data_IF_004237013283
#
_entry.id   IF_004237013283
#
_cell.length_a   1.000
_cell.length_b   1.000
_cell.length_c   1.000
_cell.angle_alpha   90.00
_cell.angle_beta   90.00
_cell.angle_gamma   90.00
#
_symmetry.space_group_name_H-M   'P 1'
#
loop_
_entity.id
_entity.type
_entity.pdbx_description
1 polymer ?
#
# COMPACT_ATOMS: atom_id res chain seq x y z
N UNK A 1 -7.19 -9.71 28.95
CA UNK A 1 -5.61 -9.46 28.01
C UNK A 1 -5.18 -10.11 27.14
N UNK A 2 -5.24 -11.48 26.92
CA UNK A 2 -4.88 -12.11 25.71
C UNK A 2 -5.72 -11.87 24.70
N UNK A 3 -6.84 -11.93 24.51
CA UNK A 3 -7.45 -11.62 23.38
C UNK A 3 -7.66 -10.80 22.37
N UNK A 4 -7.47 -9.45 22.94
CA UNK A 4 -6.95 -8.68 22.15
C UNK A 4 -5.35 -8.58 21.51
N UNK A 5 -4.14 -9.72 21.99
CA UNK A 5 -3.14 -9.82 21.33
C UNK A 5 -3.39 -10.75 19.87
N UNK A 6 -3.97 -11.41 20.32
CA UNK A 6 -4.27 -12.86 18.86
C UNK A 6 -5.06 -11.57 18.31
N UNK A 7 -5.87 -10.91 18.14
CA UNK A 7 -6.52 -10.06 17.04
C UNK A 7 -5.57 -9.11 16.76
N UNK A 8 -5.04 -8.56 17.22
CA UNK A 8 -3.68 -7.75 16.83
C UNK A 8 -2.89 -8.34 15.68
N UNK A 9 -2.19 -9.68 16.21
CA UNK A 9 -1.48 -10.78 15.22
C UNK A 9 -2.21 -11.07 14.22
N UNK A 10 -3.43 -11.59 14.09
CA UNK A 10 -4.04 -11.89 12.88
C UNK A 10 -3.91 -10.48 12.41
N UNK A 11 -4.69 -8.92 12.22
CA UNK A 11 -4.54 -8.07 11.85
C UNK A 11 -3.18 -7.83 10.96
N UNK A 12 -1.91 -8.18 11.65
CA UNK A 12 -0.63 -7.67 11.38
C UNK A 12 -0.57 -9.04 10.22
N UNK A 13 -0.96 -10.24 10.19
CA UNK A 13 -0.46 -11.15 9.52
C UNK A 13 -0.68 -11.05 7.83
N UNK A 14 -2.71 -10.44 8.28
CA UNK A 14 -3.44 -10.12 7.29
C UNK A 14 -2.76 -8.79 6.44
N UNK A 15 -2.55 -8.04 6.95
CA UNK A 15 -1.54 -6.95 5.93
C UNK A 15 -0.30 -7.21 5.33
N UNK A 16 0.64 -8.02 6.16
CA UNK A 16 1.77 -8.82 5.35
C UNK A 16 1.14 -9.66 4.49
N UNK A 17 0.21 -10.26 4.64
CA UNK A 17 -0.44 -11.22 3.57
C UNK A 17 -1.04 -10.53 1.98
N UNK A 18 -1.84 -9.56 2.25
CA UNK A 18 -2.15 -8.58 1.36
C UNK A 18 -1.03 -8.14 0.78
N UNK A 19 -0.02 -7.20 1.27
CA UNK A 19 1.05 -6.56 0.84
C UNK A 19 1.83 -7.82 -0.29
N UNK A 20 1.73 -8.64 0.33
CA UNK A 20 2.69 -10.19 -0.10
C UNK A 20 2.08 -9.92 -1.77
N UNK A 21 0.81 -10.13 -1.61
CA UNK A 21 0.04 -10.17 -3.04
C UNK A 21 0.18 -9.34 -3.63
N UNK A 22 0.01 -7.81 -3.39
CA UNK A 22 0.10 -7.33 -4.19
C UNK A 22 1.36 -6.26 -4.68
N UNK A 23 2.62 -7.10 -3.93
CA UNK A 23 4.28 -6.97 -4.74
C UNK A 23 4.15 -8.36 -5.80
N UNK A 24 3.64 -9.45 -5.56
CA UNK A 24 3.38 -10.25 -6.61
C UNK A 24 3.03 -9.77 -8.29
N UNK A 25 1.46 -9.39 -7.83
CA UNK A 25 0.56 -8.78 -8.82
C UNK A 25 0.92 -7.69 -9.46
N UNK A 26 1.01 -6.83 -8.63
CA UNK A 26 1.86 -5.64 -9.20
C UNK A 26 3.29 -5.63 -9.76
N UNK A 27 3.85 -6.10 -8.93
CA UNK A 27 5.28 -6.58 -9.33
C UNK A 27 5.32 -7.72 -11.12
N UNK A 28 4.57 -8.13 -11.13
CA UNK A 28 4.49 -8.93 -11.96
C UNK A 28 3.95 -7.93 -13.54
N UNK A 29 3.05 -7.13 -13.38
CA UNK A 29 2.44 -6.12 -14.04
C UNK A 29 3.63 -5.37 -14.49
N UNK A 30 4.33 -4.39 -13.29
CA UNK A 30 5.36 -3.66 -13.66
C UNK A 30 6.39 -4.74 -14.90
N UNK A 31 6.85 -5.25 -14.49
CA UNK A 31 7.92 -6.57 -15.11
C UNK A 31 7.43 -6.91 -16.56
N UNK A 32 6.21 -7.00 -16.72
CA UNK A 32 5.53 -6.77 -18.14
C UNK A 32 5.04 -6.12 -18.76
N UNK A 33 5.08 -4.77 -18.17
CA UNK A 33 5.23 -3.47 -19.24
C UNK A 33 6.39 -2.79 -18.97
N UNK A 34 7.39 -3.14 -18.73
CA UNK A 34 8.49 -3.06 -18.77
C UNK A 34 9.51 -3.44 -20.43
N UNK A 35 9.25 -2.22 -21.29
CA UNK A 35 9.42 -3.16 -22.95
C UNK A 35 8.21 -2.24 -23.60
N UNK A 36 6.71 -1.51 -23.07
CA UNK A 36 6.06 -1.47 -23.53
C UNK A 36 6.17 -0.22 -24.32
N UNK A 37 5.64 0.15 -25.79
CA UNK A 37 6.31 0.85 -26.48
C UNK A 37 4.22 1.18 -27.53
N UNK A 38 4.01 2.69 -27.17
CA UNK A 38 2.83 2.78 -27.44
C UNK A 38 3.44 3.70 -29.07
N UNK A 39 1.95 3.06 -30.13
CA UNK A 39 2.22 3.67 -31.25
C UNK A 39 1.28 4.71 -31.34
N UNK A 40 1.88 5.64 -31.26
CA UNK A 40 1.35 7.36 -32.22
C UNK A 40 0.97 8.23 -33.11
N UNK A 41 0.06 8.43 -33.87
CA UNK A 41 0.17 9.19 -34.90
C UNK A 41 0.63 10.55 -34.41
N UNK A 42 2.04 10.80 -35.25
CA UNK A 42 2.66 11.69 -34.69
C UNK A 42 2.75 12.21 -36.14
N UNK A 43 1.95 13.37 -36.62
CA UNK A 43 1.85 13.99 -37.64
C UNK A 43 2.57 15.00 -37.70
N UNK A 44 3.16 15.29 -36.60
CA UNK A 44 4.62 16.54 -36.72
C UNK A 44 5.98 15.69 -37.88
N UNK A 45 5.91 14.39 -37.64
CA UNK A 45 6.96 13.45 -37.95
C UNK A 45 6.42 12.97 -39.71
N UNK A 46 5.50 13.17 -39.85
CA UNK A 46 5.06 12.63 -41.30
C UNK A 46 4.88 11.06 -41.10
N UNK A 47 4.05 10.71 -40.04
CA UNK A 47 3.79 9.31 -39.95
C UNK A 47 4.18 8.24 -38.59
N UNK A 48 3.50 7.07 -38.51
CA UNK A 48 3.37 6.47 -37.15
C UNK A 48 4.92 6.47 -36.28
N UNK A 49 4.65 7.09 -35.58
CA UNK A 49 6.16 6.68 -34.51
C UNK A 49 6.01 6.18 -33.09
N UNK A 50 6.95 5.68 -32.82
CA UNK A 50 6.63 4.52 -31.63
C UNK A 50 7.64 5.05 -30.41
N UNK A 51 6.91 5.27 -29.42
CA UNK A 51 7.58 6.24 -28.35
C UNK A 51 7.90 5.04 -27.33
N UNK A 52 8.30 5.18 -26.48
CA UNK A 52 9.14 3.90 -25.43
C UNK A 52 8.21 4.74 -23.96
N UNK A 53 7.15 3.59 -23.73
CA UNK A 53 6.34 4.60 -22.44
C UNK A 53 7.02 3.76 -21.18
N UNK A 54 7.39 4.52 -20.45
CA UNK A 54 7.90 4.09 -18.38
C UNK A 54 6.49 3.56 -17.75
N UNK A 55 6.69 2.87 -17.22
CA UNK A 55 5.92 2.08 -16.15
C UNK A 55 4.94 3.24 -15.67
N UNK A 56 3.70 3.23 -15.33
CA UNK A 56 3.24 4.42 -14.62
C UNK A 56 3.68 4.50 -12.81
N UNK A 57 3.83 5.69 -12.53
CA UNK A 57 4.15 5.82 -11.15
C UNK A 57 3.25 5.85 -10.36
N UNK A 58 1.84 5.29 -10.82
CA UNK A 58 0.88 4.72 -9.84
C UNK A 58 1.27 3.61 -9.42
N UNK A 59 1.42 2.59 -10.49
CA UNK A 59 2.28 1.27 -10.10
C UNK A 59 3.42 1.04 -8.98
N UNK A 60 4.46 1.84 -9.62
CA UNK A 60 5.12 1.86 -8.41
C UNK A 60 5.41 2.69 -7.34
N UNK A 61 4.43 3.25 -7.03
CA UNK A 61 3.43 4.04 -5.53
C UNK A 61 2.89 2.64 -4.89
N UNK A 62 1.98 2.00 -5.19
CA UNK A 62 1.76 1.01 -4.80
C UNK A 62 2.56 -0.08 -4.59
N UNK A 63 3.24 -0.11 -4.78
CA UNK A 63 4.80 -0.92 -4.61
C UNK A 63 5.32 -0.95 -3.57
N UNK A 64 5.55 0.57 -3.34
CA UNK A 64 5.79 1.49 -2.45
C UNK A 64 5.05 0.85 -0.90
N UNK A 65 3.45 0.99 -0.63
CA UNK A 65 3.13 0.96 0.07
C UNK A 65 2.93 -0.77 0.52
N UNK A 66 3.25 -1.17 -0.33
CA UNK A 66 3.41 -2.74 0.11
C UNK A 66 4.72 -3.17 0.47
N UNK A 67 6.10 -2.75 0.11
CA UNK A 67 7.16 -2.41 1.04
C UNK A 67 6.95 -1.57 2.35
N UNK A 68 6.29 -0.99 2.35
CA UNK A 68 6.23 0.28 3.64
C UNK A 68 5.33 -0.73 4.30
N UNK A 69 4.37 -1.29 4.36
CA UNK A 69 3.54 -2.81 5.00
C UNK A 69 5.00 -3.26 5.96
N UNK A 70 5.33 -4.16 4.83
CA UNK A 70 6.08 -4.73 5.89
C UNK A 70 7.50 -4.32 6.57
N UNK A 71 7.71 -2.83 6.77
CA UNK A 71 8.16 -2.21 7.64
C UNK A 71 7.53 -1.60 9.26
N UNK A 72 6.33 -1.59 8.78
CA UNK A 72 5.39 -1.20 9.69
C UNK A 72 5.38 -2.63 10.54
N UNK A 73 5.22 -3.41 10.18
CA UNK A 73 5.03 -4.63 10.88
C UNK A 73 5.83 -5.43 11.77
N UNK A 74 7.43 -5.14 11.02
CA UNK A 74 8.73 -5.29 11.65
C UNK A 74 8.81 -4.58 12.93
N UNK A 75 8.69 -3.27 12.59
CA UNK A 75 8.89 -2.18 13.84
C UNK A 75 8.06 -2.68 14.81
N UNK A 76 6.37 -2.80 14.74
CA UNK A 76 5.62 -3.48 15.86
C UNK A 76 6.11 -4.51 16.40
N UNK A 77 6.46 -5.43 15.89
CA UNK A 77 7.29 -6.55 16.57
C UNK A 77 8.44 -6.47 17.49
N UNK A 78 9.11 -5.51 17.09
CA UNK A 78 10.06 -4.86 18.02
C UNK A 78 10.19 -3.53 18.87
N UNK A 79 8.89 -3.05 18.60
CA UNK A 79 8.28 -2.32 19.99
C UNK A 79 8.37 -2.26 21.16
N UNK A 80 7.45 -3.57 21.45
CA UNK A 80 7.69 -4.53 22.74
C UNK A 80 9.42 -4.28 23.39
N UNK A 81 10.32 -4.32 23.18
CA UNK A 81 12.06 -4.46 23.34
C UNK A 81 12.43 -2.96 23.96
N UNK A 82 11.60 -1.88 23.31
CA UNK A 82 11.79 -0.27 23.84
C UNK A 82 10.85 0.44 24.64
N UNK A 83 10.04 -0.30 25.36
CA UNK A 83 8.91 0.21 26.04
C UNK A 83 9.27 1.33 26.88
N UNK A 84 10.49 1.19 27.13
CA UNK A 84 11.20 2.71 28.27
C UNK A 84 10.95 4.04 27.54
N UNK A 85 10.53 4.43 26.30
CA UNK A 85 10.96 5.81 25.67
C UNK A 85 9.23 5.90 25.11
N UNK A 86 8.94 7.20 25.85
CA UNK A 86 7.65 7.57 25.36
C UNK A 86 7.30 8.09 23.84
N UNK A 87 8.25 8.29 23.57
CA UNK A 87 8.39 8.82 22.10
C UNK A 87 8.22 7.91 21.04
N UNK A 88 8.38 6.24 21.12
CA UNK A 88 8.13 5.04 20.47
C UNK A 88 6.30 5.89 19.88
N UNK A 89 6.16 5.45 21.05
CA UNK A 89 4.09 5.22 20.88
C UNK A 89 3.33 6.48 19.71
N UNK A 90 5.02 7.77 19.40
CA UNK A 90 4.40 8.60 18.68
C UNK A 90 4.76 8.35 17.03
N UNK A 91 5.97 7.52 17.52
CA UNK A 91 5.99 7.28 15.85
C UNK A 91 5.04 5.70 15.07
N UNK A 92 4.97 5.29 16.34
CA UNK A 92 3.32 4.01 15.78
C UNK A 92 2.30 4.93 15.20
N UNK A 93 2.16 5.81 15.81
CA UNK A 93 1.08 6.44 15.45
C UNK A 93 1.64 7.30 14.11
N UNK A 94 2.33 7.68 13.84
CA UNK A 94 2.90 8.61 12.68
C UNK A 94 2.98 7.13 11.18
N UNK A 95 3.51 6.28 11.51
CA UNK A 95 3.49 4.91 10.99
C UNK A 95 2.63 4.44 10.59
N UNK A 96 1.13 4.57 11.12
CA UNK A 96 -0.15 3.91 11.00
C UNK A 96 -0.76 5.19 10.19
N UNK A 97 -0.34 6.14 10.51
CA UNK A 97 -1.43 7.61 9.69
C UNK A 97 -0.61 7.43 8.13
N UNK A 98 0.80 7.77 8.02
CA UNK A 98 1.21 7.64 6.48
C UNK A 98 0.77 6.61 5.80
N UNK A 99 0.86 5.41 6.65
CA UNK A 99 0.38 3.95 5.96
C UNK A 99 -1.60 4.04 5.60
N UNK A 100 -2.13 4.60 6.70
CA UNK A 100 -3.97 4.74 6.04
C UNK A 100 -3.97 6.12 4.92
N UNK A 101 -2.95 7.05 4.26
CA UNK A 101 -2.86 8.12 4.02
C UNK A 101 -2.52 6.97 2.17
N UNK A 102 -1.55 6.61 2.42
CA UNK A 102 -0.62 5.93 1.55
C UNK A 102 -1.55 4.84 0.59
N UNK A 103 -1.77 4.08 1.53
CA UNK A 103 -2.88 2.76 1.02
C UNK A 103 -4.10 3.27 0.48
N UNK A 104 -4.32 5.06 1.05
CA UNK A 104 -5.55 5.11 0.06
C UNK A 104 -5.63 5.74 -1.09
N UNK A 105 -4.21 6.56 -1.35
CA UNK A 105 -3.98 7.14 -2.17
C UNK A 105 -3.42 6.13 -3.44
N UNK A 106 -2.74 4.90 -2.36
CA UNK A 106 -2.29 4.19 -3.91
C UNK A 106 -3.14 3.41 -4.50
N UNK A 107 -4.49 2.73 -3.73
CA UNK A 107 -5.41 1.57 -4.46
C UNK A 107 -5.90 2.74 -5.46
N UNK A 108 -6.20 4.18 -5.07
CA UNK A 108 -6.88 5.17 -5.97
C UNK A 108 -6.21 5.51 -7.18
N UNK A 109 -4.80 5.84 -6.98
CA UNK A 109 -4.37 6.01 -7.96
C UNK A 109 -4.18 5.14 -9.41
N UNK A 110 -3.98 3.49 -8.58
CA UNK A 110 -3.78 2.58 -9.50
C UNK A 110 -5.07 2.12 -10.27
N UNK A 111 -6.66 2.10 -9.50
CA UNK A 111 -7.85 2.43 -10.22
C UNK A 111 -8.16 3.19 -11.72
N UNK A 112 -7.59 4.81 -10.76
CA UNK A 112 -7.69 5.53 -11.81
C UNK A 112 -6.28 5.33 -13.11
N UNK A 113 -5.12 4.96 -12.80
CA UNK A 113 -4.80 4.70 -14.50
C UNK A 113 -5.13 3.39 -14.71
N UNK A 114 -5.79 2.77 -14.60
CA UNK A 114 -6.53 0.99 -15.09
C UNK A 114 -7.57 1.32 -15.92
N UNK A 115 -8.16 2.57 -15.37
CA UNK A 115 -9.39 3.17 -16.23
C UNK A 115 -9.14 3.62 -17.68
N UNK A 116 -8.04 5.23 -17.29
CA UNK A 116 -7.83 5.56 -18.21
C UNK A 116 -6.36 5.04 -19.04
N UNK A 117 -6.01 4.28 -19.50
CA UNK A 117 -4.52 3.85 -19.92
C UNK A 117 -5.00 2.37 -21.06
N UNK A 118 -4.51 2.96 -22.34
CA UNK A 118 -4.76 2.17 -23.01
C UNK A 118 -4.68 0.86 -23.08
N UNK A 119 -3.29 0.62 -22.99
CA UNK A 119 -2.56 -0.52 -22.49
C UNK A 119 -3.24 -1.62 -21.75
N UNK A 120 -4.50 -1.66 -20.96
CA UNK A 120 -5.11 -2.29 -20.04
C UNK A 120 -6.45 -2.60 -21.32
N UNK A 121 -6.65 -1.77 -22.49
CA UNK A 121 -8.08 -1.93 -23.45
C UNK A 121 -7.36 -3.12 -24.73
N UNK A 122 -6.09 -3.69 -24.38
CA UNK A 122 -5.34 -4.57 -25.55
C UNK A 122 -5.47 -6.02 -24.91
N UNK A 123 -6.27 -6.36 -24.10
CA UNK A 123 -6.51 -7.50 -23.19
C UNK A 123 -5.18 -8.64 -22.91
N UNK A 124 -4.27 -7.68 -22.68
CA UNK A 124 -2.95 -8.30 -21.53
C UNK A 124 -3.21 -8.68 -20.17
N UNK A 125 -3.08 -9.88 -20.03
CA UNK A 125 -3.27 -10.44 -18.41
C UNK A 125 -2.95 -9.78 -17.69
N UNK A 126 -1.57 -8.38 -17.95
CA UNK A 126 -1.48 -7.86 -16.51
C UNK A 126 -2.02 -6.91 -16.35
N UNK A 127 -3.19 -6.72 -16.86
CA UNK A 127 -4.58 -5.62 -16.57
C UNK A 127 -5.55 -6.13 -15.09
N UNK A 128 -5.68 -7.93 -15.53
CA UNK A 128 -6.20 -8.80 -14.90
C UNK A 128 -5.56 -8.75 -13.04
N UNK A 129 -4.15 -8.47 -13.34
CA UNK A 129 -3.08 -9.07 -11.82
C UNK A 129 -2.99 -7.64 -11.26
N UNK A 130 -3.34 -6.31 -11.87
CA UNK A 130 -3.77 -5.12 -11.20
C UNK A 130 -5.38 -4.82 -10.86
N UNK A 131 -6.37 -4.97 -11.53
CA UNK A 131 -7.39 -4.94 -10.79
C UNK A 131 -7.43 -5.65 -9.65
N UNK A 132 -7.14 -6.62 -9.27
CA UNK A 132 -6.87 -7.62 -8.39
C UNK A 132 -6.11 -7.09 -7.49
N UNK A 133 -5.05 -6.08 -7.68
CA UNK A 133 -3.97 -5.60 -7.02
C UNK A 133 -4.78 -4.31 -6.18
N UNK A 134 -5.71 -3.55 -7.01
CA UNK A 134 -6.56 -2.52 -6.58
C UNK A 134 -7.58 -2.96 -5.63
N UNK A 135 -8.38 -4.10 -5.81
CA UNK A 135 -9.06 -4.83 -4.63
C UNK A 135 -8.06 -4.75 -3.30
N UNK A 136 -6.98 -5.70 -3.15
CA UNK A 136 -6.28 -6.24 -2.44
C UNK A 136 -5.92 -4.45 -1.51
N UNK A 137 -5.38 -3.74 -1.94
CA UNK A 137 -4.78 -2.56 -1.81
C UNK A 137 -6.36 -1.86 -0.99
N UNK A 138 -7.42 -1.85 -1.32
CA UNK A 138 -8.40 -0.97 -0.64
C UNK A 138 -8.56 -2.46 0.27
N UNK A 139 -8.55 -3.06 0.25
CA UNK A 139 -8.62 -4.20 1.71
C UNK A 139 -7.48 -3.91 3.04
N UNK A 140 -6.38 -3.32 2.09
CA UNK A 140 -5.02 -3.24 2.85
C UNK A 140 -5.71 -1.72 3.95
N UNK A 141 -6.47 -1.02 3.11
CA UNK A 141 -6.41 0.03 3.59
C UNK A 141 -7.30 0.25 4.91
N UNK A 142 -8.48 -0.80 4.45
CA UNK A 142 -9.04 -0.66 6.02
C UNK A 142 -8.66 -1.63 6.97
N UNK A 143 -7.94 -2.71 6.77
CA UNK A 143 -7.13 -3.31 7.68
C UNK A 143 -6.44 -2.15 8.27
N UNK A 144 -5.57 -1.09 7.85
CA UNK A 144 -4.94 0.06 8.57
C UNK A 144 -5.26 1.03 8.82
N UNK A 145 -7.09 1.07 8.97
CA UNK A 145 -7.81 2.20 9.10
C UNK A 145 -8.04 1.22 10.71
N UNK A 146 -8.56 0.19 10.76
CA UNK A 146 -8.83 -0.60 12.08
C UNK A 146 -7.00 -0.53 12.96
N UNK A 147 -6.19 -1.07 12.35
CA UNK A 147 -5.26 -0.69 13.76
C UNK A 147 -4.41 0.46 13.67
N UNK A 148 -5.07 2.19 12.74
CA UNK A 148 -4.85 3.42 13.01
C UNK A 148 -5.67 3.52 14.36
N UNK A 149 -7.18 2.97 14.01
CA UNK A 149 -7.91 3.35 15.12
C UNK A 149 -7.71 3.04 16.45
N UNK A 150 -7.11 1.82 16.76
CA UNK A 150 -6.72 1.17 17.97
C UNK A 150 -5.30 1.58 18.18
N UNK A 151 -4.61 2.26 17.41
CA UNK A 151 -3.32 2.53 17.79
C UNK A 151 -3.60 4.28 18.68
N UNK A 152 -4.33 4.88 18.27
CA UNK A 152 -5.14 6.40 18.32
C UNK A 152 -5.58 6.14 19.52
N UNK A 153 -6.76 5.05 19.70
CA UNK A 153 -7.23 4.59 21.22
C UNK A 153 -6.46 4.43 22.13
N UNK A 154 -5.33 3.66 22.29
CA UNK A 154 -4.61 3.24 22.84
C UNK A 154 -3.82 4.60 23.61
N UNK A 155 -3.00 5.41 22.31
CA UNK A 155 -2.82 6.54 23.22
C UNK A 155 -3.07 7.23 24.40
N UNK A 156 -4.45 7.80 23.89
CA UNK A 156 -5.19 8.32 24.54
C UNK A 156 -5.62 7.81 25.30
N UNK A 157 -5.77 6.32 25.62
CA UNK A 157 -6.40 5.92 27.03
C UNK A 157 -4.95 5.77 27.92
N UNK A 158 -3.45 5.21 27.14
CA UNK A 158 -2.64 5.79 27.78
C UNK A 158 -2.67 6.76 28.76
N UNK A 159 -2.52 8.21 28.19
CA UNK A 159 -2.58 9.61 28.38
C UNK A 159 -3.28 9.83 29.66
N UNK A 160 -4.46 9.36 29.51
CA UNK A 160 -5.51 9.26 30.83
C UNK A 160 -4.92 8.59 31.85
N UNK A 161 -4.20 7.72 31.64
CA UNK A 161 -3.88 6.73 33.00
C UNK A 161 -2.75 7.04 33.77
N UNK A 162 -1.77 7.50 32.65
CA UNK A 162 -1.00 8.73 33.39
C UNK A 162 -0.85 10.36 34.23
N UNK A 163 -2.10 10.42 33.83
CA UNK A 163 -3.00 12.25 34.21
C UNK A 163 -3.66 12.25 35.65
N UNK A 164 -3.87 10.57 35.98
CA UNK A 164 -4.96 10.29 37.42
C UNK A 164 -4.09 9.68 38.02
N UNK A 165 -2.86 9.53 37.99
CA UNK A 165 -1.60 9.21 39.15
C UNK A 165 -1.00 10.56 39.62
#
# INVERSE_FOLDING_TARGET
MAENKSLDYIVRGLQVLFATIIMGTDGYAIHVFRGHNDYVDAPVYGGDATLHVGVPAAWSFLMFCAVWTVLIVVFHFVEPGFTSRPMIGYVGITAEAVAVLSWLAGFIAVAVNVSTTSACSSGQNSCAALKASTAFGAFEWLLFMVTGIRTVMSFFNNQKRFRSS
#
